data_IF_446475950373
#
_entry.id   IF_446475950373
#
_cell.length_a   1.000
_cell.length_b   1.000
_cell.length_c   1.000
_cell.angle_alpha   90.00
_cell.angle_beta   90.00
_cell.angle_gamma   90.00
#
_symmetry.space_group_name_H-M   'P 1'
#
loop_
_entity.id
_entity.type
_entity.pdbx_description
1 polymer ?
#
# COMPACT_ATOMS: atom_id res chain seq x y z
N UNK A 1 11.47 0.16 -5.37
CA UNK A 1 10.24 1.03 -4.71
C UNK A 1 10.23 1.14 -3.56
N UNK A 2 10.64 2.18 -2.77
CA UNK A 2 10.56 2.34 -1.49
C UNK A 2 9.47 2.79 -1.09
N UNK A 3 8.63 2.07 0.43
CA UNK A 3 7.31 2.52 0.83
C UNK A 3 7.93 3.12 1.92
N UNK A 4 7.16 4.58 1.72
CA UNK A 4 7.19 5.39 2.92
C UNK A 4 5.96 5.60 3.90
N UNK A 5 5.72 3.84 5.08
CA UNK A 5 4.70 4.05 5.84
C UNK A 5 3.86 5.46 5.82
N UNK A 6 2.81 5.97 6.02
CA UNK A 6 1.49 6.42 6.22
C UNK A 6 1.84 7.27 5.41
N UNK A 7 2.37 7.41 3.97
CA UNK A 7 2.78 8.53 3.19
C UNK A 7 2.68 8.12 1.66
N UNK A 8 3.11 6.52 1.63
CA UNK A 8 3.01 6.20 0.47
C UNK A 8 4.16 5.43 -0.79
N UNK A 9 4.10 5.24 -1.74
CA UNK A 9 5.21 4.45 -2.49
C UNK A 9 6.24 4.99 -3.36
N UNK A 10 7.76 5.39 -2.88
CA UNK A 10 8.18 6.05 -4.04
C UNK A 10 7.74 7.20 -3.87
N UNK A 11 7.66 8.27 -5.26
CA UNK A 11 7.02 9.41 -5.55
C UNK A 11 5.23 9.36 -5.39
N UNK A 12 4.80 8.55 -5.18
CA UNK A 12 3.39 8.61 -4.99
C UNK A 12 2.66 8.81 -3.37
N UNK A 13 2.09 9.89 -3.30
CA UNK A 13 1.90 10.48 -1.63
C UNK A 13 -0.44 9.84 -1.99
N UNK A 14 -0.71 9.48 -0.94
CA UNK A 14 -1.74 9.26 0.25
C UNK A 14 -2.49 10.90 -0.61
N UNK A 15 -3.73 11.31 -1.36
CA UNK A 15 -4.54 11.93 -1.86
C UNK A 15 -3.91 12.55 -2.85
N UNK A 16 -3.28 11.97 -4.19
CA UNK A 16 -3.03 12.33 -5.22
C UNK A 16 -4.38 11.99 -6.00
N UNK A 17 -5.09 12.82 -7.04
CA UNK A 17 -5.80 12.21 -8.05
C UNK A 17 -5.20 11.98 -9.19
N UNK A 18 -5.67 10.95 -9.94
CA UNK A 18 -5.58 10.23 -11.05
C UNK A 18 -4.42 11.42 -12.12
N UNK A 19 -5.36 12.35 -12.42
CA UNK A 19 -3.98 13.11 -13.20
C UNK A 19 -2.73 13.40 -12.24
N UNK A 20 -2.39 13.66 -11.01
CA UNK A 20 -1.03 13.67 -10.82
C UNK A 20 -0.30 12.46 -10.73
N UNK A 21 -1.00 11.38 -10.32
CA UNK A 21 -0.52 10.05 -10.34
C UNK A 21 0.07 9.67 -11.88
N UNK A 22 -0.81 10.00 -12.98
CA UNK A 22 -0.25 9.78 -14.19
C UNK A 22 0.60 11.19 -14.62
N UNK A 23 0.53 11.92 -14.06
CA UNK A 23 1.99 12.59 -14.26
C UNK A 23 3.22 12.34 -13.66
N UNK A 24 3.23 11.51 -12.91
CA UNK A 24 4.18 10.62 -12.30
C UNK A 24 4.63 9.42 -12.70
N UNK A 25 3.82 8.65 -12.82
CA UNK A 25 3.83 7.01 -13.90
C UNK A 25 3.84 7.23 -15.22
N UNK A 26 3.18 7.86 -15.58
CA UNK A 26 2.54 7.77 -16.70
C UNK A 26 0.72 7.10 -17.27
N UNK A 27 -0.07 6.56 -18.30
CA UNK A 27 -0.69 6.05 -18.09
C UNK A 27 -0.97 4.85 -17.61
N UNK A 28 -1.68 3.91 -16.90
CA UNK A 28 -1.91 2.85 -16.35
C UNK A 28 -1.92 1.85 -17.77
N UNK A 29 -1.69 0.59 -17.29
CA UNK A 29 -1.92 -0.98 -18.31
C UNK A 29 -3.34 -0.93 -18.26
N UNK A 30 -3.92 -1.29 -17.38
CA UNK A 30 -5.51 -1.27 -17.22
C UNK A 30 -6.55 -0.09 -15.78
N UNK A 31 -7.15 0.26 -16.61
CA UNK A 31 -7.80 1.15 -16.21
C UNK A 31 -9.41 0.51 -15.45
N UNK A 32 -9.97 0.71 -14.39
CA UNK A 32 -11.79 0.30 -14.29
C UNK A 32 -12.21 0.52 -13.12
N UNK A 33 -13.42 0.50 -12.52
CA UNK A 33 -14.16 0.82 -11.68
C UNK A 33 -14.57 -0.98 -10.88
N UNK A 34 -13.92 -0.83 -9.52
CA UNK A 34 -14.63 -1.89 -8.62
C UNK A 34 -16.04 -1.67 -8.08
N UNK A 35 -16.98 -2.77 -7.21
CA UNK A 35 -17.98 -2.91 -6.89
C UNK A 35 -18.27 -1.16 -6.13
N UNK A 36 -17.69 -0.47 -5.74
CA UNK A 36 -17.92 0.29 -4.66
C UNK A 36 -17.74 1.93 -5.70
N UNK A 37 -17.50 1.58 -7.29
CA UNK A 37 -17.24 2.95 -7.98
C UNK A 37 -15.71 3.00 -8.38
N UNK A 38 -14.78 2.79 -7.10
CA UNK A 38 -13.80 3.13 -6.90
C UNK A 38 -13.29 3.31 -8.20
N UNK A 39 -11.89 3.85 -8.37
CA UNK A 39 -11.36 4.17 -9.50
C UNK A 39 -10.08 2.93 -9.33
N UNK A 40 -9.42 2.17 -9.90
CA UNK A 40 -8.30 1.28 -9.70
C UNK A 40 -7.85 1.68 -11.27
N UNK A 41 -6.33 1.50 -10.99
CA UNK A 41 -5.00 1.74 -11.71
C UNK A 41 -3.96 0.58 -11.71
N UNK A 42 -4.11 -0.20 -12.90
CA UNK A 42 -2.98 -1.46 -13.04
C UNK A 42 -1.87 -1.09 -13.96
N UNK A 43 -0.33 -1.03 -13.04
CA UNK A 43 0.30 -1.00 -13.33
C UNK A 43 1.32 -2.08 -13.58
N UNK A 44 1.82 -2.94 -14.59
CA UNK A 44 1.66 -4.38 -14.77
C UNK A 44 3.22 -4.48 -14.72
N UNK A 45 4.14 -3.33 -14.96
CA UNK A 45 5.69 -3.61 -14.74
C UNK A 45 6.21 -2.64 -13.18
N UNK A 46 5.41 -1.93 -12.52
CA UNK A 46 5.38 -2.19 -11.38
C UNK A 46 4.87 -3.35 -10.40
N UNK A 47 4.62 -4.19 -10.69
CA UNK A 47 3.57 -5.32 -10.11
C UNK A 47 2.99 -4.23 -8.99
N UNK A 48 1.90 -2.89 -9.69
CA UNK A 48 1.04 -2.46 -8.83
C UNK A 48 -0.24 -2.20 -8.66
N UNK A 49 -1.57 -1.81 -8.13
CA UNK A 49 -2.65 -1.73 -8.09
C UNK A 49 -3.03 -0.11 -7.28
N UNK A 50 -3.47 1.02 -7.75
CA UNK A 50 -3.49 2.20 -6.85
C UNK A 50 -5.60 2.29 -7.07
N UNK A 51 -5.90 2.58 -6.13
CA UNK A 51 -7.17 2.40 -5.36
C UNK A 51 -7.58 3.99 -5.21
N UNK A 52 -8.26 4.70 -5.92
CA UNK A 52 -8.76 5.93 -5.77
C UNK A 52 -10.21 6.02 -5.28
N UNK A 53 -10.85 6.43 -3.91
CA UNK A 53 -11.99 6.21 -3.27
C UNK A 53 -12.93 6.97 -4.08
N UNK A 54 -14.39 6.68 -4.42
CA UNK A 54 -15.16 7.57 -4.76
C UNK A 54 -15.49 8.50 -3.69
N UNK A 55 -15.42 8.02 -2.62
CA UNK A 55 -16.36 8.61 -1.51
C UNK A 55 -15.29 9.73 -1.00
N UNK A 56 -14.13 9.98 -1.71
CA UNK A 56 -13.04 10.38 -0.91
C UNK A 56 -12.50 11.39 -1.99
N UNK A 57 -13.44 11.90 -3.00
CA UNK A 57 -13.54 12.51 -4.07
C UNK A 57 -11.88 12.11 -5.13
N UNK A 58 -12.14 10.76 -5.45
CA UNK A 58 -11.01 9.91 -6.33
C UNK A 58 -9.89 10.23 -5.76
N UNK A 59 -9.17 10.27 -4.62
CA UNK A 59 -8.41 10.13 -4.10
C UNK A 59 -7.81 9.25 -3.81
N UNK A 60 -6.29 8.68 -4.45
CA UNK A 60 -5.24 7.88 -3.70
C UNK A 60 -4.96 7.40 -1.98
N UNK A 61 -6.12 6.42 -2.19
CA UNK A 61 -6.11 6.03 -0.87
C UNK A 61 -5.55 4.53 -0.58
N UNK A 62 -5.11 3.61 -1.33
CA UNK A 62 -4.52 2.68 -1.18
C UNK A 62 -3.62 1.94 -2.53
N UNK A 63 -2.73 1.25 -2.14
CA UNK A 63 -1.77 0.62 -3.05
C UNK A 63 -1.94 -0.73 -2.28
N UNK A 64 -1.71 -1.67 -3.60
CA UNK A 64 -1.54 -3.14 -3.53
C UNK A 64 -0.14 -3.48 -4.29
N UNK A 65 1.23 -4.02 -3.81
CA UNK A 65 1.99 -4.16 -4.74
C UNK A 65 2.89 -5.24 -4.22
N UNK A 66 3.47 -6.16 -5.07
CA UNK A 66 4.19 -7.36 -4.98
C UNK A 66 5.35 -7.56 -5.90
N UNK A 67 6.39 -6.23 -6.00
CA UNK A 67 7.76 -6.46 -7.00
C UNK A 67 8.13 -6.39 -6.01
N UNK A 68 9.64 -7.79 -6.26
CA UNK A 68 10.91 -7.82 -5.74
C UNK A 68 11.98 -6.65 -5.63
N UNK A 69 11.59 -5.56 -5.96
CA UNK A 69 12.20 -4.48 -5.66
C UNK A 69 11.26 -3.52 -4.70
N UNK A 70 10.43 -4.28 -3.45
CA UNK A 70 9.56 -3.83 -2.88
C UNK A 70 10.67 -3.51 -1.77
N UNK A 71 10.59 -2.13 -1.09
CA UNK A 71 11.65 -2.01 0.03
C UNK A 71 10.69 -1.35 1.37
N UNK A 72 10.98 -1.91 2.36
CA UNK A 72 10.78 -1.05 3.57
C UNK A 72 11.70 -1.12 4.40
N UNK A 73 12.33 0.13 5.03
CA UNK A 73 13.47 0.58 5.92
C UNK A 73 14.52 -0.06 5.29
N UNK A 74 14.57 0.41 4.17
CA UNK A 74 16.37 -0.85 4.18
C UNK A 74 16.05 -2.28 3.00
N UNK A 75 14.80 -2.25 3.64
CA UNK A 75 14.80 -4.12 3.37
C UNK A 75 13.91 -4.72 1.92
N UNK A 76 14.86 -5.39 1.77
CA UNK A 76 13.67 -5.87 0.39
C UNK A 76 12.76 -7.10 0.99
N UNK A 77 11.08 -7.26 0.74
CA UNK A 77 10.09 -7.80 1.60
C UNK A 77 9.69 -9.35 0.68
N UNK A 78 9.42 -8.95 -0.11
CA UNK A 78 9.01 -9.85 -1.28
C UNK A 78 9.67 -11.19 -1.35
N UNK A 79 9.00 -12.21 -1.40
CA UNK A 79 9.55 -13.09 -1.15
C UNK A 79 10.43 -14.31 -0.19
N UNK A 80 10.52 -13.40 0.84
CA UNK A 80 11.10 -13.34 2.13
C UNK A 80 10.62 -14.21 3.06
N UNK A 81 10.78 -14.99 4.20
CA UNK A 81 10.24 -15.73 5.33
C UNK A 81 9.44 -13.89 5.98
N UNK A 82 8.45 -14.62 6.36
CA UNK A 82 7.77 -13.74 7.23
C UNK A 82 7.87 -13.53 8.75
N UNK A 83 8.43 -14.47 9.29
CA UNK A 83 9.40 -14.36 10.72
C UNK A 83 10.66 -13.80 10.67
N UNK A 84 11.17 -13.47 9.56
CA UNK A 84 12.63 -12.92 9.35
C UNK A 84 11.90 -11.21 9.30
N UNK A 85 11.49 -11.12 8.39
CA UNK A 85 10.24 -9.43 7.97
C UNK A 85 10.13 -9.02 9.51
N UNK A 86 9.21 -9.44 10.04
CA UNK A 86 8.81 -9.31 11.28
C UNK A 86 9.69 -9.02 12.50
N UNK A 87 10.90 -10.12 12.33
CA UNK A 87 12.44 -9.40 13.22
C UNK A 87 12.89 -8.22 12.66
N UNK A 88 13.37 -7.69 10.97
CA UNK A 88 13.58 -6.25 10.88
C UNK A 88 13.01 -5.30 10.95
N UNK A 89 11.44 -5.37 11.11
CA UNK A 89 10.12 -4.65 11.62
C UNK A 89 10.43 -4.46 12.62
N UNK A 90 10.45 -5.44 13.95
CA UNK A 90 10.20 -5.04 15.18
C UNK A 90 11.62 -4.37 15.54
N UNK A 91 12.58 -4.24 15.15
CA UNK A 91 14.10 -3.70 15.32
C UNK A 91 13.62 -1.85 14.50
N UNK A 92 12.73 -1.55 13.59
CA UNK A 92 11.73 -0.58 13.48
C UNK A 92 10.58 0.13 14.50
N UNK A 93 10.52 -0.79 15.56
CA UNK A 93 9.68 -0.20 16.84
C UNK A 93 8.24 -1.40 15.31
N UNK A 94 7.93 -1.79 14.75
CA UNK A 94 6.89 -2.54 14.32
C UNK A 94 6.96 -3.69 15.06
N UNK A 95 5.75 -4.26 16.08
CA UNK A 95 5.48 -5.38 17.08
C UNK A 95 4.65 -5.93 16.79
N UNK A 96 3.20 -5.01 16.53
CA UNK A 96 2.16 -5.41 16.14
C UNK A 96 1.49 -5.95 15.27
N UNK A 97 0.35 -6.94 14.92
CA UNK A 97 0.16 -7.08 13.75
C UNK A 97 -0.62 -8.08 14.49
N UNK A 98 -1.88 -8.03 13.61
CA UNK A 98 -3.38 -8.54 13.75
C UNK A 98 -3.72 -9.58 12.55
N UNK A 99 -3.57 -10.93 13.05
CA UNK A 99 -3.24 -11.86 11.90
C UNK A 99 -4.38 -12.58 11.87
N UNK A 100 -5.18 -12.73 10.42
CA UNK A 100 -5.73 -13.27 10.01
C UNK A 100 -5.93 -14.13 7.84
N UNK A 101 -6.62 -14.98 8.48
CA UNK A 101 -6.21 -16.03 7.43
C UNK A 101 -7.61 -16.51 6.56
N UNK A 102 -7.34 -16.18 5.22
CA UNK A 102 -7.75 -16.08 4.18
C UNK A 102 -7.37 -16.84 2.75
N UNK A 103 -8.91 -17.57 2.82
CA UNK A 103 -8.53 -19.22 1.87
C UNK A 103 -6.83 -19.91 2.02
N UNK A 104 -5.94 -19.39 1.07
CA UNK A 104 -4.87 -20.09 1.34
C UNK A 104 -3.25 -19.20 1.40
N UNK A 105 -4.10 -17.88 1.82
CA UNK A 105 -3.03 -16.78 2.52
C UNK A 105 -3.43 -16.08 3.83
N UNK A 106 -2.17 -15.86 4.37
CA UNK A 106 -2.20 -15.02 5.79
C UNK A 106 -1.73 -13.62 5.56
N UNK A 107 -2.39 -12.28 6.27
CA UNK A 107 -2.47 -11.12 6.36
C UNK A 107 -2.20 -10.90 7.95
N UNK A 108 -1.04 -10.14 8.15
CA UNK A 108 -0.60 -9.73 8.80
C UNK A 108 -0.63 -8.06 8.47
N UNK A 109 -2.04 -7.60 9.58
CA UNK A 109 -2.25 -6.26 9.60
C UNK A 109 -1.73 -5.67 10.68
N UNK A 110 -1.15 -4.61 10.39
CA UNK A 110 -0.36 -2.95 11.00
C UNK A 110 -1.45 -1.73 10.97
N UNK A 111 -2.30 -1.95 12.20
CA UNK A 111 -2.86 -0.88 12.14
C UNK A 111 -2.07 0.73 12.33
N UNK A 112 -1.31 0.37 13.21
CA UNK A 112 -0.66 1.95 13.42
C UNK A 112 0.05 2.84 12.31
N UNK A 113 0.46 1.96 11.70
CA UNK A 113 0.81 2.34 10.25
C UNK A 113 0.12 1.82 8.44
N UNK A 114 -1.02 1.05 9.05
CA UNK A 114 -2.09 0.70 8.26
C UNK A 114 -1.89 0.22 6.73
N UNK A 115 -1.23 -0.93 6.79
CA UNK A 115 -0.61 -2.00 5.91
C UNK A 115 -0.79 -3.73 6.20
N UNK A 116 -0.39 -3.87 5.36
CA UNK A 116 -1.01 -5.44 5.50
C UNK A 116 0.59 -6.44 4.72
N UNK A 117 0.98 -6.91 5.54
CA UNK A 117 1.95 -8.27 4.79
C UNK A 117 0.86 -9.37 4.62
N UNK A 118 0.66 -9.94 3.40
CA UNK A 118 0.09 -11.02 2.47
C UNK A 118 1.24 -11.82 2.49
N UNK A 119 0.97 -13.01 3.07
CA UNK A 119 2.13 -14.45 3.23
C UNK A 119 1.28 -15.75 2.02
N UNK A 120 2.11 -16.20 1.72
CA UNK A 120 1.70 -17.81 0.98
C UNK A 120 2.93 -18.96 1.38
N UNK A 121 2.73 -19.91 2.01
CA UNK A 121 4.14 -20.68 2.15
C UNK A 121 5.12 -20.29 3.12
N UNK A 122 4.63 -19.32 3.80
CA UNK A 122 5.46 -18.26 5.37
C UNK A 122 6.41 -17.48 4.23
N UNK A 123 6.21 -17.05 3.15
CA UNK A 123 6.46 -15.87 2.33
C UNK A 123 6.39 -14.69 1.76
N UNK A 124 6.92 -13.42 1.90
CA UNK A 124 5.65 -12.25 1.65
C UNK A 124 4.99 -12.14 0.31
N UNK A 125 3.69 -12.47 -0.25
CA UNK A 125 3.98 -12.19 -1.67
C UNK A 125 3.16 -11.18 -2.09
N UNK A 126 2.65 -10.38 -0.81
CA UNK A 126 2.22 -8.56 -1.10
C UNK A 126 2.13 -7.83 -0.21
N UNK A 127 2.11 -6.62 -0.62
CA UNK A 127 2.68 -5.64 0.09
C UNK A 127 1.06 -4.52 0.48
N UNK A 128 0.63 -4.33 0.88
CA UNK A 128 -0.66 -3.29 1.08
C UNK A 128 -0.01 -2.46 1.68
N UNK A 129 -1.17 -1.24 1.42
CA UNK A 129 -1.05 0.19 2.35
C UNK A 129 -1.80 0.94 2.31
N UNK A 130 -2.22 1.64 2.81
CA UNK A 130 -3.47 2.85 2.83
C UNK A 130 -3.23 4.31 3.43
N UNK A 131 -4.55 5.02 3.14
CA UNK A 131 -4.25 6.14 4.07
C UNK A 131 -4.23 6.27 5.15
N UNK A 132 -3.71 6.80 6.43
CA UNK A 132 -3.97 6.43 7.77
C UNK A 132 -5.30 7.68 8.15
N UNK A 133 -5.50 7.18 8.95
CA UNK A 133 -7.05 7.98 9.89
C UNK A 133 -6.32 8.83 11.04
N UNK A 134 -6.74 10.05 11.03
CA UNK A 134 -5.89 10.49 12.21
C UNK A 134 -7.30 10.78 13.85
N UNK A 135 -6.50 10.99 14.69
CA UNK A 135 -7.72 11.17 15.97
C UNK A 135 -9.37 11.81 15.48
N UNK A 136 -9.22 11.96 14.39
CA UNK A 136 -10.60 13.26 14.10
C UNK A 136 -11.63 12.21 13.28
N UNK A 137 -10.64 10.74 12.65
CA UNK A 137 -11.53 10.53 12.20
C UNK A 137 -11.76 10.87 10.65
N UNK A 138 -10.56 11.36 10.60
CA UNK A 138 -10.07 12.08 9.12
C UNK A 138 -8.97 11.01 8.45
N UNK A 139 -8.94 10.89 6.96
CA UNK A 139 -7.71 10.66 6.30
C UNK A 139 -6.59 11.99 6.69
N UNK A 140 -5.45 11.37 6.99
CA UNK A 140 -4.27 12.32 6.83
C UNK A 140 -3.72 11.87 5.56
N UNK A 141 -4.27 13.45 4.51
CA UNK A 141 -3.69 13.36 3.12
C UNK A 141 -2.36 13.88 3.42
N UNK A 142 -1.21 12.84 2.74
CA UNK A 142 -0.13 13.68 3.12
C UNK A 142 0.06 14.41 1.34
N UNK A 143 -0.26 14.60 0.61
CA UNK A 143 -0.81 14.88 -1.17
C UNK A 143 -1.13 16.35 -0.72
N UNK A 144 -0.27 17.63 -0.99
CA UNK A 144 -0.86 18.90 -0.42
C UNK A 144 -1.95 19.49 -1.30
N UNK A 145 -2.97 19.91 -0.83
CA UNK A 145 -4.51 20.41 -1.46
C UNK A 145 -3.77 22.27 -2.31
N UNK A 146 -3.25 21.83 -3.65
CA UNK A 146 -3.31 23.51 -4.52
C UNK A 146 -4.02 24.48 -3.75
N UNK A 147 -4.12 25.17 -2.86
CA UNK A 147 -4.62 26.26 -2.45
C UNK A 147 -5.07 26.81 -3.82
#
# INVERSE_FOLDING_TARGET
>A
MKINLKSGIDKLLFGMKQNDVTAVLGKPDKNYKDEDDNVIFVYNSLKARLTFYEEEDLKLGYIVASSNNLEVFGFKIIGRNIADVKKDFAAKGITKYNQETFDTFENYFNEDNWFILQTEFDEVVKFEIGAIINNKDEFDWKFPVKK
#
